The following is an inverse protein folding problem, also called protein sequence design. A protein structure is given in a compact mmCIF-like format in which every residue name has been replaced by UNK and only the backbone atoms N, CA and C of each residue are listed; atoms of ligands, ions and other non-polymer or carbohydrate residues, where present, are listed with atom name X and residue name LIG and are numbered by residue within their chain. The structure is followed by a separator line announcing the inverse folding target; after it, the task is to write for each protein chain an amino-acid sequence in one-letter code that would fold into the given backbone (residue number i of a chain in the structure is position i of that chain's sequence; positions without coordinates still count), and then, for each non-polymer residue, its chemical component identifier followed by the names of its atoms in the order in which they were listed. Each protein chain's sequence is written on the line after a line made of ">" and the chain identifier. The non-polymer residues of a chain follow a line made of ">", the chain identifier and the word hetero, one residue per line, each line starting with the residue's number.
data_IF_870368886455
#
_entry.id   IF_870368886455
#
_cell.length_a   1.000
_cell.length_b   1.000
_cell.length_c   1.000
_cell.angle_alpha   90.00
_cell.angle_beta   90.00
_cell.angle_gamma   90.00
#
_symmetry.space_group_name_H-M   'P 1'
#
loop_
_entity.id
_entity.type
_entity.pdbx_description
1 polymer ?
#
# COMPACT_ATOMS: atom_id res chain seq x y z
N UNK A 1 16.25 24.79 5.61
CA UNK A 1 14.97 24.97 4.42
C UNK A 1 14.09 26.05 5.00
N UNK A 2 13.40 26.55 3.85
CA UNK A 2 12.93 27.75 3.94
C UNK A 2 11.12 27.47 4.89
N UNK A 3 10.99 28.02 5.44
CA UNK A 3 9.57 27.96 6.15
C UNK A 3 7.83 27.61 5.54
N UNK A 4 8.20 28.25 4.18
CA UNK A 4 7.28 28.37 2.93
C UNK A 4 7.00 26.95 2.39
N UNK A 5 8.14 26.27 2.42
CA UNK A 5 8.86 24.73 2.23
C UNK A 5 8.36 23.66 2.67
N UNK A 6 8.93 23.60 4.25
CA UNK A 6 7.96 23.28 5.22
C UNK A 6 6.72 23.07 5.05
N UNK A 7 6.00 23.73 5.01
CA UNK A 7 4.79 24.39 4.84
C UNK A 7 3.44 23.30 3.80
N UNK A 8 4.52 23.54 2.73
CA UNK A 8 3.41 23.23 1.22
C UNK A 8 3.90 21.46 1.31
N UNK A 9 5.07 21.17 2.17
CA UNK A 9 5.57 19.74 2.23
C UNK A 9 4.34 19.20 3.00
N UNK A 10 4.26 19.87 4.46
CA UNK A 10 2.95 19.34 5.03
C UNK A 10 1.61 18.95 4.52
N UNK A 11 1.29 20.32 3.59
CA UNK A 11 0.07 20.31 3.11
C UNK A 11 0.02 19.32 2.29
N UNK A 12 0.71 18.49 1.41
CA UNK A 12 0.79 18.09 0.30
C UNK A 12 1.02 16.96 1.14
N UNK A 13 1.86 16.26 1.86
CA UNK A 13 1.61 14.97 2.51
C UNK A 13 0.20 14.85 3.33
N UNK A 14 -0.53 15.87 3.83
CA UNK A 14 -2.01 15.43 4.43
C UNK A 14 -3.05 15.37 2.98
N UNK A 15 -2.70 15.95 2.23
CA UNK A 15 -3.32 15.44 0.83
C UNK A 15 -3.65 14.13 0.19
N UNK A 16 -1.83 13.74 0.28
CA UNK A 16 -1.54 12.26 0.13
C UNK A 16 -2.17 11.30 1.23
N UNK A 17 -1.90 11.60 2.62
CA UNK A 17 -2.56 10.48 3.52
C UNK A 17 -4.23 10.63 2.81
N UNK A 18 -4.92 11.31 2.77
CA UNK A 18 -6.26 11.40 2.68
C UNK A 18 -6.94 10.45 1.22
N UNK A 19 -5.60 10.35 0.51
CA UNK A 19 -6.03 10.44 -0.87
C UNK A 19 -5.97 9.16 -0.94
N UNK A 20 -5.24 8.28 -0.12
CA UNK A 20 -4.30 7.07 0.19
C UNK A 20 -5.20 6.22 0.78
N UNK A 21 -6.19 6.95 1.92
CA UNK A 21 -6.82 6.52 3.02
C UNK A 21 -8.53 6.52 2.27
N UNK A 22 -8.82 7.33 1.43
CA UNK A 22 -10.04 7.65 0.58
C UNK A 22 -10.19 6.91 -0.56
N UNK A 23 -9.26 6.96 -1.20
CA UNK A 23 -9.45 6.35 -2.66
C UNK A 23 -8.85 4.51 -2.45
N UNK A 24 -7.87 4.41 -2.25
CA UNK A 24 -7.36 2.67 -1.73
C UNK A 24 -7.87 2.28 -0.66
N UNK A 25 -8.21 2.65 0.53
CA UNK A 25 -9.08 2.22 2.02
C UNK A 25 -10.63 2.20 1.59
N UNK A 26 -10.82 2.94 1.78
CA UNK A 26 -12.50 3.33 1.50
C UNK A 26 -13.14 2.39 0.42
N UNK A 27 -12.48 3.01 -0.82
CA UNK A 27 -12.68 2.56 -1.98
C UNK A 27 -12.91 0.86 -2.29
N UNK A 28 -11.94 0.21 -1.79
CA UNK A 28 -12.08 -1.64 -1.44
C UNK A 28 -12.94 -1.98 -0.96
N UNK A 29 -13.54 -1.12 0.35
CA UNK A 29 -14.47 -1.30 1.44
C UNK A 29 -15.98 -1.09 0.32
N UNK A 30 -16.28 0.01 -0.43
CA UNK A 30 -17.01 0.28 -0.97
C UNK A 30 -17.04 -0.72 -2.42
N UNK A 31 -16.28 -1.28 -2.82
CA UNK A 31 -16.14 -2.13 -4.00
C UNK A 31 -16.74 -3.41 -3.17
N UNK A 32 -16.21 -3.91 -2.43
CA UNK A 32 -16.89 -5.22 -1.35
C UNK A 32 -18.14 -4.96 -1.46
N UNK A 33 -18.58 -4.18 -0.89
CA UNK A 33 -20.00 -3.82 0.07
C UNK A 33 -21.03 -3.69 -1.57
N UNK A 34 -20.28 -3.36 -1.95
CA UNK A 34 -21.41 -3.21 -3.59
C UNK A 34 -21.29 -4.59 -4.30
N UNK A 35 -20.20 -5.12 -4.31
CA UNK A 35 -20.28 -6.61 -4.87
C UNK A 35 -21.36 -7.66 -4.28
N UNK A 36 -21.38 -7.35 -2.73
CA UNK A 36 -21.97 -8.36 -2.01
C UNK A 36 -23.13 -7.97 -1.05
N UNK A 37 -23.37 -6.46 -0.92
CA UNK A 37 -24.66 -6.49 0.07
C UNK A 37 -24.89 -5.68 -0.68
N UNK A 38 -24.69 -4.33 -1.39
CA UNK A 38 -25.71 -3.18 -1.83
C UNK A 38 -26.74 -3.60 -3.02
N UNK A 39 -27.67 -3.02 -2.69
CA UNK A 39 -28.73 -3.35 -3.77
C UNK A 39 -28.63 -5.05 -4.32
N UNK A 40 -28.79 -5.50 -2.85
CA UNK A 40 -28.88 -7.18 -3.26
C UNK A 40 -27.23 -7.54 -3.93
N UNK A 41 -26.38 -6.97 -3.80
CA UNK A 41 -25.11 -7.60 -4.72
C UNK A 41 -25.12 -7.82 -6.15
N UNK A 42 -24.13 -7.81 -6.51
CA UNK A 42 -24.36 -8.48 -7.97
C UNK A 42 -23.34 -9.50 -8.09
N UNK A 43 -22.72 -9.64 -7.27
CA UNK A 43 -21.64 -10.68 -6.87
C UNK A 43 -22.22 -12.32 -7.68
N UNK A 44 -22.21 -13.23 -8.31
CA UNK A 44 -22.34 -14.38 -8.77
C UNK A 44 -21.87 -15.21 -7.65
N UNK A 45 -21.97 -15.67 -6.60
CA UNK A 45 -21.81 -17.29 -5.67
C UNK A 45 -21.48 -18.37 -6.75
N UNK A 46 -20.63 -19.16 -6.51
CA UNK A 46 -19.82 -19.99 -7.27
C UNK A 46 -20.33 -21.30 -5.90
N UNK A 47 -21.07 -22.37 -5.82
CA UNK A 47 -20.93 -23.08 -4.91
C UNK A 47 -19.77 -23.72 -4.98
N UNK A 48 -19.13 -24.72 -6.06
CA UNK A 48 -18.49 -24.85 -6.14
C UNK A 48 -16.65 -24.00 -5.43
N UNK A 49 -16.47 -22.94 -5.68
CA UNK A 49 -15.82 -21.98 -5.66
C UNK A 49 -15.90 -21.06 -4.57
N UNK A 50 -16.97 -20.92 -3.69
CA UNK A 50 -17.03 -19.69 -3.07
C UNK A 50 -16.10 -19.54 -1.80
N UNK A 51 -15.26 -20.37 -1.12
CA UNK A 51 -14.10 -20.59 -0.41
C UNK A 51 -12.94 -19.73 -0.85
N UNK A 52 -12.92 -19.94 -2.14
CA UNK A 52 -11.74 -19.21 -3.34
C UNK A 52 -11.96 -17.66 -3.50
N UNK A 53 -13.61 -17.28 -3.85
CA UNK A 53 -14.03 -16.06 -4.08
C UNK A 53 -13.90 -15.12 -2.51
N UNK A 54 -14.19 -15.63 -1.92
CA UNK A 54 -14.41 -15.67 0.07
C UNK A 54 -13.03 -14.91 0.33
N UNK A 55 -12.13 -15.97 0.03
CA UNK A 55 -10.34 -15.78 -0.09
C UNK A 55 -9.80 -14.37 -0.95
N UNK A 56 -10.55 -14.15 -1.80
CA UNK A 56 -10.07 -13.03 -3.17
C UNK A 56 -10.52 -11.95 -2.45
N UNK A 57 -11.92 -11.66 -1.68
CA UNK A 57 -12.73 -10.61 -1.21
C UNK A 57 -12.02 -10.14 -0.23
N UNK A 58 -12.03 -11.10 0.67
CA UNK A 58 -11.00 -10.84 1.99
C UNK A 58 -9.66 -10.30 1.87
N UNK A 59 -8.63 -11.03 0.67
CA UNK A 59 -7.59 -10.77 0.57
C UNK A 59 -7.30 -9.37 -0.21
N UNK A 60 -8.42 -8.85 -1.02
CA UNK A 60 -8.14 -7.81 -1.93
C UNK A 60 -8.77 -6.27 -0.54
N UNK A 61 -9.49 -6.61 0.26
CA UNK A 61 -10.31 -5.49 1.74
C UNK A 61 -8.78 -5.27 2.32
N UNK A 62 -8.11 -6.90 2.82
CA UNK A 62 -7.05 -6.65 3.77
C UNK A 62 -5.99 -5.73 3.24
N UNK A 63 -5.19 -6.20 2.16
CA UNK A 63 -4.20 -5.86 1.79
C UNK A 63 -4.35 -4.26 1.22
N UNK A 64 -5.55 -3.74 0.63
CA UNK A 64 -5.94 -2.61 0.46
C UNK A 64 -5.89 -1.75 1.32
N UNK A 65 -6.52 -1.94 2.47
CA UNK A 65 -6.36 -1.35 3.91
C UNK A 65 -4.91 -1.24 4.48
N UNK A 66 -4.86 -2.07 4.39
CA UNK A 66 -3.50 -2.61 5.50
C UNK A 66 -1.86 -1.57 4.12
N UNK A 67 -2.03 -1.70 2.91
CA UNK A 67 -1.35 -0.65 1.97
C UNK A 67 -1.83 1.02 2.66
N UNK A 68 -2.67 1.49 2.54
CA UNK A 68 -3.65 2.69 2.75
C UNK A 68 -2.84 2.91 4.16
N UNK A 69 -2.72 2.29 4.72
CA UNK A 69 -2.22 2.62 6.63
C UNK A 69 -0.71 2.10 6.73
N UNK A 70 0.26 1.58 5.92
CA UNK A 70 1.30 1.33 6.04
C UNK A 70 1.95 3.08 4.96
N UNK A 71 1.27 3.50 3.95
CA UNK A 71 1.75 4.72 3.17
C UNK A 71 1.29 5.68 4.20
N UNK A 72 0.55 6.07 5.21
CA UNK A 72 -0.19 6.71 5.71
C UNK A 72 1.00 7.30 6.76
N UNK A 73 1.35 6.11 7.26
CA UNK A 73 2.07 5.82 8.48
C UNK A 73 3.11 6.16 8.20
N UNK A 74 3.71 6.01 6.77
CA UNK A 74 5.19 6.21 6.67
C UNK A 74 5.59 7.99 6.37
N UNK A 75 4.21 8.48 5.79
CA UNK A 75 4.58 10.04 5.15
C UNK A 75 4.41 10.77 6.65
N UNK A 76 3.30 9.81 7.36
CA UNK A 76 2.95 10.87 8.88
C UNK A 76 4.80 10.58 9.68
N UNK A 77 5.25 10.08 9.80
CA UNK A 77 6.33 9.54 10.09
C UNK A 77 7.64 11.02 9.62
N UNK A 78 7.59 10.49 8.19
CA UNK A 78 8.70 11.65 7.41
C UNK A 78 8.19 13.03 7.78
N UNK A 79 6.51 13.10 7.64
CA UNK A 79 6.60 14.63 8.17
C UNK A 79 7.19 15.10 9.65
N UNK A 80 6.75 13.95 10.33
CA UNK A 80 7.12 14.32 11.97
C UNK A 80 8.70 14.37 11.92
N UNK A 81 9.42 13.46 11.19
CA UNK A 81 11.34 13.17 10.91
C UNK A 81 11.54 14.97 10.76
N UNK A 82 10.93 14.94 9.41
CA UNK A 82 11.11 16.62 9.30
C UNK A 82 11.11 17.89 9.91
N UNK A 83 10.35 18.09 11.20
CA UNK A 83 10.75 18.74 12.31
C UNK A 83 12.13 18.71 12.80
N UNK A 84 12.24 17.08 13.44
CA UNK A 84 13.54 16.68 13.94
C UNK A 84 14.89 17.12 12.94
N UNK A 85 14.59 17.21 12.24
CA UNK A 85 15.67 16.68 10.92
C UNK A 85 16.28 15.32 10.94
N UNK A 86 15.49 14.54 11.43
CA UNK A 86 15.51 12.93 11.63
C UNK A 86 14.55 12.64 10.76
N UNK A 87 15.08 12.15 9.08
CA UNK A 87 14.63 11.80 7.82
C UNK A 87 14.66 10.20 7.84
N UNK A 88 16.13 9.82 8.00
CA UNK A 88 16.92 8.76 7.46
C UNK A 88 16.00 7.53 9.06
N UNK A 89 15.40 6.70 9.08
CA UNK A 89 15.18 6.28 10.05
C UNK A 89 15.20 4.29 9.44
N UNK A 90 16.14 3.74 10.65
CA UNK A 90 15.41 2.20 10.35
C UNK A 90 14.10 1.89 10.25
N UNK A 91 13.11 2.65 10.83
CA UNK A 91 11.34 2.11 10.57
C UNK A 91 10.96 2.80 9.64
N UNK A 92 11.39 3.87 9.04
CA UNK A 92 11.06 4.26 7.50
C UNK A 92 11.40 3.33 6.29
N UNK A 93 12.83 2.66 6.49
CA UNK A 93 13.46 1.82 6.04
C UNK A 93 12.24 0.28 5.44
N UNK A 94 11.40 0.32 7.08
CA UNK A 94 10.91 -1.47 7.04
C UNK A 94 9.63 -1.09 6.42
N UNK A 95 8.90 0.43 6.93
CA UNK A 95 7.70 0.40 6.02
C UNK A 95 7.72 0.85 4.78
N UNK A 96 8.88 1.58 3.66
CA UNK A 96 8.82 1.37 2.39
C UNK A 96 8.82 -0.12 2.25
N UNK A 97 9.64 -1.37 2.86
CA UNK A 97 10.29 -2.26 2.03
C UNK A 97 8.87 -3.05 2.28
N UNK A 98 7.86 -2.88 3.88
CA UNK A 98 6.73 -3.60 3.80
C UNK A 98 5.84 -2.78 2.75
N UNK A 99 5.47 -1.51 2.46
CA UNK A 99 4.76 -1.15 1.38
C UNK A 99 4.79 -2.12 -0.37
N UNK A 100 6.14 -2.04 -0.35
CA UNK A 100 6.20 -2.75 -2.04
C UNK A 100 5.42 -4.54 -1.96
N UNK A 101 6.21 -4.88 -0.91
CA UNK A 101 5.36 -6.43 -0.64
C UNK A 101 4.05 -6.69 -0.08
N UNK A 102 3.14 -5.65 0.06
CA UNK A 102 1.90 -5.10 0.55
C UNK A 102 0.81 -4.77 -0.82
N UNK A 103 1.90 -3.83 -1.40
CA UNK A 103 1.31 -3.82 -2.78
C UNK A 103 1.25 -4.80 -3.87
N UNK A 104 2.13 -5.84 -3.72
CA UNK A 104 2.39 -6.88 -4.96
C UNK A 104 1.01 -7.61 -4.17
N UNK A 105 0.63 -8.01 -3.20
CA UNK A 105 -0.33 -8.65 -2.89
C UNK A 105 -1.92 -7.93 -3.06
N UNK A 106 -1.14 -6.66 -3.02
CA UNK A 106 -2.77 -5.97 -3.43
C UNK A 106 -3.31 -5.77 -5.01
N UNK A 107 -2.26 -5.60 -5.64
CA UNK A 107 -2.45 -5.72 -7.07
C UNK A 107 -2.78 -6.75 -7.55
N UNK A 108 -2.09 -8.03 -6.87
CA UNK A 108 -2.78 -9.64 -7.33
C UNK A 108 -4.32 -10.14 -6.79
N UNK A 109 -4.67 -9.10 -5.69
CA UNK A 109 -5.85 -9.83 -5.32
C UNK A 109 -7.25 -8.74 -5.97
N UNK A 110 -6.52 -7.58 -6.64
CA UNK A 110 -6.88 -6.78 -7.03
C UNK A 110 -7.81 -7.02 -8.54
N UNK A 111 -6.43 -7.64 -9.09
CA UNK A 111 -7.31 -8.30 -10.81
C UNK A 111 -8.43 -9.13 -10.32
N UNK A 112 -7.96 -10.49 -9.21
CA UNK A 112 -8.63 -11.17 -9.01
C UNK A 112 -9.90 -11.18 -8.49
N UNK A 113 -10.10 -9.81 -8.21
CA UNK A 113 -11.82 -9.21 -7.74
C UNK A 113 -12.60 -9.34 -8.63
N UNK A 114 -12.22 -8.98 -10.05
CA UNK A 114 -13.44 -9.28 -10.30
C UNK A 114 -13.92 -10.46 -11.31
N UNK A 115 -12.93 -11.54 -11.63
CA UNK A 115 -13.52 -12.72 -11.85
C UNK A 115 -13.87 -13.42 -10.62
N UNK A 116 -13.43 -13.40 -9.26
CA UNK A 116 -14.31 -13.52 -8.08
C UNK A 116 -15.61 -13.05 -8.36
N UNK A 117 -16.22 -11.73 -8.62
CA UNK A 117 -17.27 -11.26 -8.49
C UNK A 117 -18.60 -11.58 -9.52
N UNK A 118 -17.43 -12.16 -10.80
CA UNK A 118 -18.29 -12.61 -12.05
C UNK A 118 -18.28 -14.28 -11.91
N UNK A 119 -17.63 -14.93 -10.81
CA UNK A 119 -17.79 -16.44 -10.53
C UNK A 119 -16.73 -16.56 -11.28
N UNK A 120 -16.17 -16.57 -11.99
CA UNK A 120 -15.16 -16.79 -13.27
C UNK A 120 -13.92 -17.01 -12.41
N UNK A 121 -13.01 -18.35 -13.27
CA UNK A 121 -11.59 -18.71 -12.29
C UNK A 121 -10.47 -18.50 -13.69
N UNK A 122 -9.93 -17.36 -13.74
CA UNK A 122 -8.54 -17.34 -13.99
C UNK A 122 -7.82 -16.85 -12.79
N UNK A 123 -6.67 -17.72 -12.91
CA UNK A 123 -5.81 -17.37 -12.02
C UNK A 123 -4.73 -16.42 -12.96
N UNK A 124 -5.08 -15.23 -12.74
CA UNK A 124 -4.30 -14.05 -13.25
C UNK A 124 -3.28 -13.88 -12.23
N UNK A 125 -1.89 -14.31 -12.33
CA UNK A 125 -0.66 -14.11 -11.80
C UNK A 125 -0.31 -12.57 -12.22
N UNK A 126 0.32 -11.97 -11.37
CA UNK A 126 0.18 -10.47 -11.44
C UNK A 126 1.45 -10.85 -12.45
N UNK A 127 0.74 -9.91 -13.76
CA UNK A 127 1.25 -9.59 -14.97
C UNK A 127 2.46 -8.85 -14.35
N UNK A 128 3.63 -9.09 -15.13
CA UNK A 128 5.21 -8.31 -15.10
C UNK A 128 4.75 -6.71 -14.68
N UNK A 129 3.90 -6.17 -15.83
CA UNK A 129 3.79 -4.51 -15.43
C UNK A 129 3.28 -4.25 -14.26
N UNK A 130 2.87 -5.30 -13.35
CA UNK A 130 2.55 -4.59 -11.87
C UNK A 130 3.58 -4.96 -11.19
N UNK A 131 3.81 -5.86 -11.39
CA UNK A 131 5.10 -6.42 -10.46
C UNK A 131 6.32 -5.48 -10.28
N UNK A 132 6.31 -4.42 -11.44
CA UNK A 132 7.73 -3.79 -11.65
C UNK A 132 7.38 -2.30 -10.36
N UNK A 133 6.27 -1.56 -10.27
CA UNK A 133 5.82 -0.54 -8.95
C UNK A 133 6.28 -1.35 -7.77
N UNK A 134 5.86 -2.67 -7.78
CA UNK A 134 6.40 -3.19 -6.25
C UNK A 134 7.62 -3.54 -5.92
N UNK A 135 8.41 -4.24 -7.40
CA UNK A 135 10.25 -4.44 -7.13
C UNK A 135 10.76 -2.87 -6.88
N UNK A 136 10.15 -1.41 -7.49
CA UNK A 136 10.50 -0.40 -7.45
C UNK A 136 10.91 -0.27 -6.11
N UNK A 137 9.45 -0.13 -5.35
CA UNK A 137 9.14 0.21 -3.84
C UNK A 137 10.49 -0.42 -2.94
N UNK A 138 10.18 -1.25 -3.43
CA UNK A 138 10.86 -2.85 -2.28
C UNK A 138 12.77 -2.31 -2.63
N UNK A 139 12.82 -2.23 -3.87
CA UNK A 139 14.53 -1.42 -4.18
C UNK A 139 14.89 -0.07 -3.62
N UNK A 140 13.60 0.92 -3.25
CA UNK A 140 13.81 1.81 -2.61
C UNK A 140 13.94 1.77 -1.27
N UNK A 141 13.60 0.69 -0.74
CA UNK A 141 13.53 0.31 0.67
C UNK A 141 14.56 -0.23 1.15
N UNK A 142 14.98 -0.54 0.31
CA UNK A 142 16.91 -1.21 0.11
C UNK A 142 17.97 0.12 0.23
N UNK A 143 17.76 0.46 -0.67
CA UNK A 143 18.42 1.86 -1.08
C UNK A 143 18.61 3.03 0.25
N UNK A 144 17.34 2.83 0.55
CA UNK A 144 17.35 3.50 1.84
C UNK A 144 17.69 3.04 2.77
N UNK A 145 18.05 1.70 3.22
CA UNK A 145 18.62 1.33 4.50
C UNK A 145 19.98 0.64 4.38
N UNK A 146 20.40 0.89 2.73
CA UNK A 146 22.26 1.33 2.53
C UNK A 146 22.47 2.58 3.10
N UNK A 147 21.88 3.56 3.11
CA UNK A 147 21.81 5.14 3.32
C UNK A 147 21.65 5.21 4.87
N UNK A 148 21.48 4.70 5.42
CA UNK A 148 21.00 4.83 7.12
C UNK A 148 22.64 4.05 7.27
N UNK A 149 23.12 2.73 7.21
CA UNK A 149 23.97 2.11 7.26
C UNK A 149 25.58 2.96 7.30
N UNK A 150 25.70 3.38 5.83
CA UNK A 150 26.58 4.97 5.33
C UNK A 150 26.25 5.67 6.36
N UNK A 151 25.32 6.18 6.98
CA UNK A 151 25.42 7.53 7.87
C UNK A 151 26.07 7.04 8.89
N UNK A 152 25.29 5.80 9.46
CA UNK A 152 26.08 5.22 10.80
C UNK A 152 27.55 5.02 10.54
N UNK A 153 27.99 4.87 9.89
CA UNK A 153 29.69 4.72 9.26
C UNK A 153 30.30 5.69 9.51
N UNK A 154 29.79 6.97 9.20
CA UNK A 154 30.41 7.84 8.95
C UNK A 154 30.00 8.80 10.60
N UNK A 155 29.17 8.50 11.33
CA UNK A 155 29.10 9.19 12.44
C UNK A 155 30.16 8.64 13.47
N UNK A 156 30.74 7.50 13.00
CA UNK A 156 31.37 6.59 13.93
C UNK A 156 32.96 7.14 13.76
N UNK A 157 33.24 7.71 12.58
CA UNK A 157 34.43 7.82 11.91
C UNK A 157 35.06 9.62 12.67
N UNK A 158 34.31 10.19 12.88
CA UNK A 158 34.48 11.63 13.77
C UNK A 158 34.67 11.50 15.20
#
# INVERSE_FOLDING_TARGET
>A
MKTNNLKLMKATGIVVIFVCCFWIGLGSILDVLNATVINGGYMKWNPERITWQKYIISGYLLTSVGFAAIISTLIYKVLSGLKKKVLITTGNAKLIFLSGFVYMFMVNFRENFDFAVNGAMEKTFPLPDMAVPALVITIFGYLYTMAIDIKEENDLTI
#
